data_IF_452659630764
#
_entry.id   IF_452659630764
#
_cell.length_a   1.000
_cell.length_b   1.000
_cell.length_c   1.000
_cell.angle_alpha   90.00
_cell.angle_beta   90.00
_cell.angle_gamma   90.00
#
_symmetry.space_group_name_H-M   'P 1'
#
loop_
_entity.id
_entity.type
_entity.pdbx_description
1 polymer ?
#
# COMPACT_ATOMS: atom_id res chain seq x y z
N UNK A 1 -31.89 -66.32 -4.96
CA UNK A 1 -31.14 -65.51 -5.00
C UNK A 1 -30.03 -65.69 -6.21
N UNK A 2 -30.34 -64.38 -6.94
CA UNK A 2 -30.21 -64.58 -8.47
C UNK A 2 -28.40 -63.99 -8.90
N UNK A 3 -27.94 -64.95 -9.85
CA UNK A 3 -26.20 -64.55 -10.05
C UNK A 3 -26.04 -63.33 -11.07
N UNK A 4 -25.48 -63.39 -11.42
CA UNK A 4 -24.50 -62.37 -12.55
C UNK A 4 -25.17 -62.14 -13.23
N UNK A 5 -24.73 -61.16 -14.38
CA UNK A 5 -23.39 -61.06 -15.27
C UNK A 5 -23.70 -59.73 -16.16
N UNK A 6 -22.35 -58.68 -16.00
CA UNK A 6 -21.84 -58.21 -17.20
C UNK A 6 -22.32 -57.05 -17.99
N UNK A 7 -22.06 -55.73 -17.41
CA UNK A 7 -21.62 -55.29 -18.40
C UNK A 7 -20.89 -53.82 -18.26
N UNK A 8 -19.52 -54.10 -18.70
CA UNK A 8 -18.06 -53.43 -19.00
C UNK A 8 -18.17 -51.82 -19.59
N UNK A 9 -17.49 -51.27 -18.95
CA UNK A 9 -16.68 -50.24 -20.23
C UNK A 9 -16.66 -48.50 -20.01
N UNK A 10 -16.13 -48.02 -18.87
CA UNK A 10 -15.47 -46.64 -19.24
C UNK A 10 -16.47 -45.52 -19.34
N UNK A 11 -16.46 -44.37 -18.99
CA UNK A 11 -16.71 -42.77 -18.48
C UNK A 11 -15.69 -42.32 -17.90
N UNK A 12 -13.96 -42.25 -18.33
CA UNK A 12 -12.45 -41.62 -18.02
C UNK A 12 -13.08 -40.78 -17.54
N UNK A 13 -12.85 -40.35 -16.12
CA UNK A 13 -12.63 -39.11 -15.71
C UNK A 13 -11.58 -37.77 -16.19
N UNK A 14 -12.48 -37.13 -16.75
CA UNK A 14 -12.34 -35.97 -17.23
C UNK A 14 -11.50 -35.04 -16.14
N UNK A 15 -10.41 -35.24 -15.89
CA UNK A 15 -9.90 -34.29 -14.76
C UNK A 15 -9.44 -32.92 -15.54
N UNK A 16 -9.95 -31.53 -15.51
CA UNK A 16 -9.63 -30.67 -15.18
C UNK A 16 -9.91 -29.90 -14.34
N UNK A 17 -8.40 -30.45 -13.32
CA UNK A 17 -8.26 -29.45 -11.73
C UNK A 17 -8.45 -28.26 -12.49
N UNK A 18 -9.82 -27.31 -11.97
CA UNK A 18 -9.47 -25.68 -11.86
C UNK A 18 -8.74 -25.76 -10.58
N UNK A 19 -7.61 -25.63 -10.95
CA UNK A 19 -6.50 -25.13 -10.10
C UNK A 19 -7.43 -23.95 -9.65
N UNK A 20 -8.11 -23.40 -8.37
CA UNK A 20 -8.10 -22.50 -7.83
C UNK A 20 -6.70 -21.41 -7.57
N UNK A 21 -6.48 -20.76 -8.69
CA UNK A 21 -5.63 -19.47 -8.45
C UNK A 21 -5.68 -19.11 -7.30
N UNK A 22 -5.12 -20.17 -6.12
CA UNK A 22 -4.68 -18.90 -5.08
C UNK A 22 -3.86 -17.91 -5.14
N UNK A 23 -4.14 -17.26 -5.39
CA UNK A 23 -3.60 -15.52 -5.47
C UNK A 23 -2.46 -15.84 -4.15
N UNK A 24 -1.01 -15.43 -4.15
CA UNK A 24 -0.32 -15.76 -3.03
C UNK A 24 -0.62 -14.74 -2.53
N UNK A 25 -0.99 -14.78 -1.06
CA UNK A 25 -1.40 -13.69 -0.45
C UNK A 25 -0.04 -12.69 0.17
N UNK A 26 1.44 -13.33 -0.17
CA UNK A 26 2.31 -12.80 -0.13
C UNK A 26 2.83 -11.86 -1.09
N UNK A 27 1.80 -11.62 -1.76
CA UNK A 27 2.25 -10.48 -2.77
C UNK A 27 0.88 -9.21 -2.99
N UNK A 28 0.80 -9.20 -1.69
CA UNK A 28 -0.04 -8.15 -1.62
C UNK A 28 -0.33 -6.85 -0.81
N UNK A 29 -0.05 -5.38 -1.13
CA UNK A 29 0.28 -4.24 -0.52
C UNK A 29 -1.01 -3.62 -0.43
N UNK A 30 -1.02 -3.53 1.07
CA UNK A 30 -2.12 -2.25 1.31
C UNK A 30 -1.50 -0.69 1.86
N UNK A 31 -1.92 -0.04 1.09
CA UNK A 31 -1.34 1.20 0.79
C UNK A 31 -2.73 2.12 1.31
N UNK A 32 -1.99 2.77 2.02
CA UNK A 32 -3.19 4.13 2.78
C UNK A 32 -2.63 5.70 2.36
N UNK A 33 -3.03 6.90 1.39
CA UNK A 33 -2.39 7.99 1.22
C UNK A 33 -3.98 8.79 0.99
N UNK A 34 -2.99 9.69 1.07
CA UNK A 34 -4.29 11.20 0.76
C UNK A 34 -5.04 10.97 -0.77
N UNK A 35 -6.11 11.74 -0.77
CA UNK A 35 -6.76 11.93 -1.93
C UNK A 35 -6.17 12.39 -3.26
N UNK A 36 -6.51 12.43 -4.08
CA UNK A 36 -5.38 12.79 -5.83
C UNK A 36 -3.78 12.73 -5.45
N UNK A 37 -3.33 12.02 -4.83
CA UNK A 37 -2.20 11.95 -4.90
C UNK A 37 -1.36 10.86 -5.55
N UNK A 38 -2.22 9.59 -6.28
CA UNK A 38 -1.73 8.70 -7.09
C UNK A 38 -2.50 9.08 -8.28
N UNK A 39 -2.00 9.34 -9.67
CA UNK A 39 -2.67 9.48 -10.73
C UNK A 39 -3.08 8.29 -11.23
N UNK A 40 -4.30 7.87 -12.26
CA UNK A 40 -4.91 6.60 -12.40
C UNK A 40 -3.74 6.38 -13.07
N UNK A 41 -3.73 4.49 -13.50
CA UNK A 41 -3.07 4.15 -13.80
C UNK A 41 -1.55 3.57 -13.00
N UNK A 42 -1.49 4.79 -12.01
CA UNK A 42 0.49 4.27 -11.64
C UNK A 42 0.48 3.04 -11.14
N UNK A 43 -0.61 2.86 -10.19
CA UNK A 43 -0.67 1.24 -9.42
C UNK A 43 -0.79 -0.06 -10.25
N UNK A 44 -1.44 0.03 -11.23
CA UNK A 44 -1.84 -0.85 -12.39
C UNK A 44 0.01 -0.94 -12.89
N UNK A 45 0.61 0.16 -13.07
CA UNK A 45 1.84 -0.24 -14.10
C UNK A 45 2.54 -0.76 -13.18
N UNK A 46 3.01 -0.45 -11.33
CA UNK A 46 3.62 -0.99 -10.81
C UNK A 46 3.19 -2.47 -10.64
N UNK A 47 1.64 -2.50 -10.31
CA UNK A 47 1.55 -4.21 -10.52
C UNK A 47 1.89 -5.02 -11.21
N UNK A 48 2.10 -4.35 -12.94
CA UNK A 48 2.40 -4.81 -14.15
C UNK A 48 4.37 -5.26 -13.72
N UNK A 49 4.86 -4.38 -13.79
CA UNK A 49 6.15 -4.86 -13.42
C UNK A 49 6.75 -5.65 -12.07
N UNK A 50 6.19 -5.58 -11.29
CA UNK A 50 6.60 -6.12 -9.85
C UNK A 50 5.53 -7.68 -9.32
N UNK A 51 4.38 -7.55 -10.38
CA UNK A 51 3.38 -9.09 -9.95
C UNK A 51 3.13 -8.73 -8.09
N UNK A 52 2.96 -7.33 -7.60
CA UNK A 52 2.43 -7.16 -6.52
C UNK A 52 1.36 -6.46 -6.53
N UNK A 53 0.30 -6.85 -6.56
CA UNK A 53 -1.31 -6.50 -6.12
C UNK A 53 -1.34 -5.12 -5.17
N UNK A 54 -2.04 -3.79 -5.73
CA UNK A 54 -1.69 -2.84 -4.45
C UNK A 54 -3.63 -3.25 -4.04
N UNK A 55 -4.06 -2.94 -3.07
CA UNK A 55 -5.37 -2.37 -2.29
C UNK A 55 -5.22 -0.96 -1.95
N UNK A 56 -5.31 -0.16 -2.66
CA UNK A 56 -5.58 1.17 -2.01
C UNK A 56 -6.73 1.91 -1.53
N UNK A 57 -6.40 2.96 -0.34
CA UNK A 57 -7.54 3.21 0.29
C UNK A 57 -6.96 4.94 0.04
N UNK A 58 -7.64 5.58 0.66
CA UNK A 58 -7.72 7.26 0.64
C UNK A 58 -8.02 7.50 1.72
N UNK A 59 -7.43 8.85 2.47
CA UNK A 59 -8.07 9.93 3.42
C UNK A 59 -7.61 11.06 3.47
N UNK A 60 -8.34 12.34 3.87
CA UNK A 60 -8.57 13.67 3.92
C UNK A 60 -7.63 14.18 4.99
N UNK A 61 -7.41 13.31 6.40
CA UNK A 61 -6.74 14.61 7.46
C UNK A 61 -5.76 13.11 7.81
N UNK A 62 -4.84 14.11 8.29
CA UNK A 62 -3.48 13.01 9.41
C UNK A 62 -4.61 12.35 10.62
N UNK A 63 -5.67 13.36 11.25
CA UNK A 63 -6.06 12.67 12.32
C UNK A 63 -7.52 12.03 12.04
N UNK A 64 -7.87 11.22 10.23
CA UNK A 64 -8.55 10.65 9.95
C UNK A 64 -7.36 8.76 9.87
N UNK A 65 -6.31 9.47 9.35
CA UNK A 65 -5.46 8.31 8.91
C UNK A 65 -5.17 7.25 9.92
N UNK A 66 -4.46 8.49 11.37
CA UNK A 66 -4.27 8.05 12.65
C UNK A 66 -5.36 7.72 13.66
N UNK A 67 -6.36 8.20 13.76
CA UNK A 67 -7.69 7.58 14.20
C UNK A 67 -7.79 5.60 13.80
N UNK A 68 -8.09 6.07 12.54
CA UNK A 68 -7.69 4.68 11.71
C UNK A 68 -6.94 3.55 12.28
N UNK A 69 -5.41 4.09 12.10
CA UNK A 69 -4.25 3.04 12.45
C UNK A 69 -4.60 2.52 13.67
N UNK A 70 -5.21 3.43 14.99
CA UNK A 70 -5.02 3.12 16.04
C UNK A 70 -5.84 2.01 16.49
N UNK A 71 -7.24 2.18 15.98
CA UNK A 71 -8.71 1.29 15.71
C UNK A 71 -8.42 -0.85 15.71
N UNK A 72 -7.39 -0.52 13.97
CA UNK A 72 -6.96 -1.60 13.69
C UNK A 72 -5.89 -2.07 14.65
N UNK A 73 -5.77 -3.62 15.40
CA UNK A 73 -4.77 -4.36 16.27
C UNK A 73 -3.85 -4.43 14.57
N UNK A 74 -2.47 -4.32 14.67
CA UNK A 74 -1.48 -4.41 13.84
C UNK A 74 -1.46 -5.25 12.48
N UNK A 75 -0.95 -4.40 11.51
CA UNK A 75 -0.79 -4.89 10.32
C UNK A 75 -1.62 -4.64 9.26
N UNK A 76 -2.86 -3.75 9.71
CA UNK A 76 -3.94 -3.19 8.06
C UNK A 76 -3.38 -2.89 7.46
N UNK A 77 -2.46 -1.97 7.53
CA UNK A 77 -1.90 -1.31 5.93
C UNK A 77 -0.39 -1.55 6.23
N UNK A 78 0.70 -1.61 5.40
CA UNK A 78 1.74 -2.02 4.90
C UNK A 78 2.82 -0.62 4.48
N UNK A 79 1.61 0.58 3.93
CA UNK A 79 2.21 2.27 3.76
C UNK A 79 1.22 2.65 3.73
N UNK A 80 1.64 4.10 4.58
CA UNK A 80 0.53 4.85 4.97
C UNK A 80 1.78 6.53 4.79
N UNK A 81 1.39 7.73 4.81
CA UNK A 81 1.41 8.89 4.18
C UNK A 81 1.67 9.60 4.96
N UNK A 82 1.44 9.54 6.31
CA UNK A 82 1.80 10.94 7.32
C UNK A 82 1.88 12.23 6.76
N UNK A 83 1.93 13.70 6.92
CA UNK A 83 2.42 14.54 7.18
C UNK A 83 3.14 14.86 8.17
N UNK A 84 4.45 15.21 7.81
CA UNK A 84 5.70 15.04 8.47
C UNK A 84 5.61 15.82 10.45
N UNK A 85 4.50 16.31 10.50
CA UNK A 85 4.16 17.06 12.04
C UNK A 85 3.40 15.22 12.76
N UNK A 86 3.19 14.70 11.89
CA UNK A 86 2.50 13.26 12.36
C UNK A 86 3.92 12.35 12.71
N UNK A 87 4.73 12.45 11.39
CA UNK A 87 5.68 11.57 12.04
C UNK A 87 6.11 11.09 13.39
N UNK A 88 6.82 12.16 13.82
CA UNK A 88 7.55 12.56 15.21
C UNK A 88 6.45 11.58 16.47
N UNK A 89 5.15 11.91 16.21
CA UNK A 89 3.74 11.36 17.14
C UNK A 89 3.88 10.02 16.98
N UNK A 90 3.84 9.78 16.15
CA UNK A 90 3.59 8.15 15.95
C UNK A 90 4.54 7.12 15.91
N UNK A 91 5.82 7.61 15.46
CA UNK A 91 6.63 7.78 15.67
C UNK A 91 6.89 6.73 17.44
N UNK A 92 7.14 8.08 18.11
CA UNK A 92 7.11 8.16 19.84
C UNK A 92 5.65 6.91 20.39
N UNK A 93 4.57 6.63 19.52
CA UNK A 93 3.50 5.86 20.14
C UNK A 93 4.13 4.41 19.41
N UNK A 94 5.12 3.97 18.57
CA UNK A 94 5.61 2.58 18.35
C UNK A 94 4.88 2.50 16.71
N UNK A 95 3.99 2.89 16.14
CA UNK A 95 2.85 2.77 15.33
C UNK A 95 3.98 2.68 13.84
N UNK A 96 5.31 3.10 14.08
CA UNK A 96 6.12 3.55 12.95
C UNK A 96 7.30 1.88 12.67
N UNK A 97 7.52 1.30 11.93
CA UNK A 97 8.59 0.29 12.28
C UNK A 97 9.90 1.45 11.20
N UNK A 98 10.72 0.99 11.49
CA UNK A 98 12.24 1.33 10.87
C UNK A 98 12.28 1.15 9.68
N UNK A 99 12.63 2.27 8.34
CA UNK A 99 12.89 1.56 7.26
C UNK A 99 14.42 0.94 7.06
N UNK A 100 14.45 -0.34 6.09
CA UNK A 100 15.47 -0.23 5.65
C UNK A 100 16.05 0.17 4.50
N UNK A 101 17.08 1.33 4.43
CA UNK A 101 17.44 2.23 3.33
C UNK A 101 17.99 1.95 2.67
N UNK A 102 19.08 0.23 2.98
CA UNK A 102 19.65 -0.72 1.65
C UNK A 102 18.56 -1.16 0.51
N UNK A 103 17.22 -1.31 1.10
CA UNK A 103 16.33 -1.65 -0.34
C UNK A 103 15.91 -0.44 -1.08
N UNK A 104 16.15 0.89 -0.84
CA UNK A 104 15.93 2.14 -1.26
C UNK A 104 16.90 2.54 -2.11
N UNK A 105 17.20 1.92 -3.35
CA UNK A 105 17.82 2.29 -4.27
C UNK A 105 17.69 3.62 -5.21
N UNK A 106 16.55 4.19 -5.20
CA UNK A 106 16.26 5.74 -5.52
C UNK A 106 16.36 6.50 -4.40
N UNK A 107 16.82 6.36 -3.32
CA UNK A 107 17.17 7.40 -2.00
C UNK A 107 17.45 8.17 -2.12
N UNK A 108 18.53 8.33 -3.22
CA UNK A 108 19.67 9.18 -3.21
C UNK A 108 19.36 10.44 -4.23
N UNK A 109 17.70 10.03 -4.83
CA UNK A 109 17.27 10.92 -5.66
C UNK A 109 16.76 11.72 -5.18
N UNK A 110 16.72 12.19 -3.60
CA UNK A 110 15.84 12.96 -2.89
C UNK A 110 16.92 13.97 -2.77
N UNK A 111 15.83 15.62 -2.33
CA UNK A 111 16.83 16.52 -2.49
C UNK A 111 17.18 16.43 -0.60
N UNK A 112 18.11 16.61 -0.91
CA UNK A 112 19.20 16.54 0.84
C UNK A 112 18.59 18.27 1.76
N UNK A 113 17.79 18.94 0.73
CA UNK A 113 17.13 20.21 1.83
C UNK A 113 16.07 19.53 2.63
N UNK A 114 15.39 18.02 2.21
CA UNK A 114 14.37 17.87 2.95
C UNK A 114 14.84 16.45 3.97
N UNK A 115 15.89 16.18 3.76
CA UNK A 115 16.21 15.23 4.67
C UNK A 115 17.04 15.21 5.78
N UNK A 116 17.13 14.04 7.12
CA UNK A 116 17.74 14.93 8.42
C UNK A 116 17.14 15.81 9.07
N UNK A 117 15.04 15.64 9.09
CA UNK A 117 14.56 17.24 9.67
C UNK A 117 14.35 17.08 11.34
N UNK A 118 13.79 17.39 12.10
CA UNK A 118 14.15 17.47 13.64
C UNK A 118 13.32 16.25 13.96
N UNK A 119 11.77 15.89 13.68
CA UNK A 119 10.96 14.47 13.43
C UNK A 119 11.38 13.62 13.01
N UNK A 120 12.40 13.11 12.23
CA UNK A 120 12.77 12.11 11.88
C UNK A 120 14.62 12.04 11.62
N UNK A 121 15.48 12.97 12.48
CA UNK A 121 16.59 13.08 12.21
C UNK A 121 17.91 12.39 11.18
N UNK A 122 17.13 11.13 10.98
CA UNK A 122 18.04 10.18 9.95
C UNK A 122 17.31 9.73 8.83
N UNK A 123 16.51 9.89 8.62
CA UNK A 123 15.29 9.13 8.20
C UNK A 123 14.58 7.90 8.23
N UNK A 124 14.70 7.55 9.55
CA UNK A 124 14.98 5.87 9.65
C UNK A 124 12.92 5.85 9.88
N UNK A 125 11.95 6.69 9.86
CA UNK A 125 10.97 5.67 9.92
C UNK A 125 10.43 6.72 8.72
N UNK A 126 10.60 7.72 8.18
CA UNK A 126 9.60 8.37 6.82
C UNK A 126 10.68 9.03 5.78
N UNK A 127 10.07 8.84 4.69
CA UNK A 127 10.63 9.09 3.24
C UNK A 127 10.10 10.32 2.80
N UNK A 128 10.61 11.36 2.27
CA UNK A 128 9.73 12.54 1.53
C UNK A 128 9.10 12.17 0.32
N UNK A 129 7.58 11.86 0.03
CA UNK A 129 6.81 11.96 -1.25
C UNK A 129 6.89 13.05 -1.86
N UNK A 130 5.65 13.55 -1.02
CA UNK A 130 5.17 15.14 -1.91
C UNK A 130 5.16 16.14 -0.97
N UNK A 131 5.66 17.32 -1.51
CA UNK A 131 5.64 18.68 -0.68
C UNK A 131 4.64 19.80 -1.57
N UNK A 132 3.95 20.89 -0.21
CA UNK A 132 3.02 21.54 -0.95
C UNK A 132 3.20 23.04 0.06
N UNK A 133 2.02 23.80 0.10
CA UNK A 133 1.92 24.86 0.35
C UNK A 133 0.37 25.25 0.95
N UNK A 134 0.18 25.34 1.83
CA UNK A 134 -1.82 26.15 1.82
C UNK A 134 -1.52 27.33 1.74
N UNK A 135 -2.14 28.04 0.56
CA UNK A 135 -1.96 29.57 -0.31
C UNK A 135 -3.32 29.86 -0.31
N UNK A 136 -3.58 31.32 -0.70
CA UNK A 136 -4.90 31.82 -0.83
C UNK A 136 -4.94 32.12 -2.35
N UNK A 137 -6.34 31.11 -2.76
CA UNK A 137 -7.14 30.93 -4.35
C UNK A 137 -7.82 32.16 -4.48
N UNK A 138 -7.69 32.77 -5.58
CA UNK A 138 -9.10 33.88 -5.45
C UNK A 138 -9.45 33.34 -7.33
N UNK A 139 -10.62 33.59 -7.58
CA UNK A 139 -11.29 33.59 -8.62
C UNK A 139 -11.11 34.74 -9.29
N UNK A 140 -10.37 35.37 -10.19
CA UNK A 140 -10.76 36.68 -10.89
C UNK A 140 -11.93 36.93 -11.68
N UNK A 141 -12.65 37.69 -11.23
CA UNK A 141 -13.82 38.01 -11.80
C UNK A 141 -13.33 38.78 -12.77
N UNK A 142 -13.29 38.56 -14.28
CA UNK A 142 -13.31 39.49 -15.26
C UNK A 142 -14.87 40.58 -15.29
N UNK A 143 -14.25 41.78 -15.53
CA UNK A 143 -15.25 43.11 -16.14
C UNK A 143 -15.85 42.75 -17.34
#
# INVERSE_FOLDING_TARGET
MKKWSRHLLAASALAIGMGAAHADDSKTLYFYNWTEYVPPGLLEQFTKETGIKVIYSTYESNETMYAKLKTYKDGAYDLVVPSTYFVDKMRKEGMLQKIDKSKLTNFSNLDPQMLNKPFDPNNDYSIPYIWGATAIGVKQRGD
#
